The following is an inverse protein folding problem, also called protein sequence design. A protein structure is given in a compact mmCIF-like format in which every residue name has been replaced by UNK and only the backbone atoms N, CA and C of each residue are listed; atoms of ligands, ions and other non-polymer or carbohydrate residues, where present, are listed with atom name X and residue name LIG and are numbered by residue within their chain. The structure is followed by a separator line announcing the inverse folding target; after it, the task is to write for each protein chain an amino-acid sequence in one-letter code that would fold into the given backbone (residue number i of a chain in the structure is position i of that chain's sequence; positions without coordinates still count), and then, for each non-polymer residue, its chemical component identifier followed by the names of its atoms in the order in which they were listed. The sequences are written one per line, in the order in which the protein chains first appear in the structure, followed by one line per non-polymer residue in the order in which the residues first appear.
data_IF_130499648159
#
_entry.id   IF_130499648159
#
_cell.length_a   1.000
_cell.length_b   1.000
_cell.length_c   1.000
_cell.angle_alpha   90.00
_cell.angle_beta   90.00
_cell.angle_gamma   90.00
#
_symmetry.space_group_name_H-M   'P 1'
#
loop_
_entity.id
_entity.type
_entity.pdbx_description
1 polymer ?
#
# COMPACT_ATOMS: atom_id res chain seq x y z
N UNK A 1 -4.61 24.47 -13.50
CA UNK A 1 -3.52 23.73 -12.69
C UNK A 1 -3.96 22.33 -12.57
N UNK A 2 -3.64 21.15 -12.98
CA UNK A 2 -3.94 20.16 -12.42
C UNK A 2 -2.69 19.23 -11.58
N UNK A 3 -3.91 18.44 -10.47
CA UNK A 3 -2.46 18.40 -9.63
C UNK A 3 -2.55 16.55 -9.00
N UNK A 4 -1.35 16.15 -8.74
CA UNK A 4 -1.69 14.76 -8.74
C UNK A 4 -0.84 14.80 -6.45
N UNK A 5 -1.57 14.06 -5.77
CA UNK A 5 -1.28 14.35 -4.87
C UNK A 5 -1.01 12.89 -4.30
N UNK A 6 -0.03 12.53 -4.02
CA UNK A 6 0.46 10.93 -3.52
C UNK A 6 0.61 11.03 -2.22
N UNK A 7 -0.23 10.46 -1.22
CA UNK A 7 -0.18 10.07 -0.05
C UNK A 7 -0.30 8.85 0.61
N UNK A 8 1.38 8.71 1.09
CA UNK A 8 1.62 7.82 2.18
C UNK A 8 0.92 6.65 3.20
N UNK A 9 0.22 6.15 3.25
CA UNK A 9 -0.38 5.75 4.79
C UNK A 9 -0.19 5.94 5.77
N UNK A 10 -0.84 6.37 6.62
CA UNK A 10 -0.26 6.67 8.08
C UNK A 10 0.33 5.02 9.15
N UNK A 11 1.06 5.33 10.06
CA UNK A 11 1.95 4.43 10.95
C UNK A 11 0.65 3.25 10.51
N UNK A 12 0.90 1.95 10.65
CA UNK A 12 0.74 0.65 10.92
C UNK A 12 1.07 -0.03 12.18
N UNK A 13 -0.31 -1.16 12.70
CA UNK A 13 0.52 -1.52 13.50
C UNK A 13 1.71 -2.30 13.85
N UNK A 14 1.79 -3.24 11.97
CA UNK A 14 2.99 -3.87 11.63
C UNK A 14 3.96 -2.81 11.41
N UNK A 15 3.99 -2.10 11.18
CA UNK A 15 5.34 -0.23 11.16
C UNK A 15 5.47 -0.27 12.44
N UNK A 16 4.87 0.07 13.38
CA UNK A 16 5.27 -0.13 14.69
C UNK A 16 6.20 -1.02 15.18
N UNK A 17 5.64 -2.49 15.10
CA UNK A 17 5.97 -3.75 15.32
C UNK A 17 7.30 -3.71 14.58
N UNK A 18 7.61 -3.22 13.45
CA UNK A 18 9.14 -3.66 12.57
C UNK A 18 9.37 -4.65 11.68
N UNK A 19 7.37 -4.93 11.37
CA UNK A 19 7.37 -6.07 10.60
C UNK A 19 7.03 -5.96 9.01
N UNK A 20 7.97 -6.91 8.40
CA UNK A 20 7.31 -6.75 7.09
C UNK A 20 5.96 -6.95 6.65
N UNK A 21 5.11 -6.07 6.09
CA UNK A 21 3.59 -6.20 5.92
C UNK A 21 3.25 -6.62 4.58
N UNK A 22 3.78 -6.16 4.05
CA UNK A 22 3.25 -6.37 1.83
C UNK A 22 1.82 -5.93 1.84
N UNK A 23 1.25 -7.73 1.51
CA UNK A 23 -0.39 -7.73 1.60
C UNK A 23 -0.75 -7.99 2.37
N UNK A 24 0.02 -8.47 3.93
CA UNK A 24 -1.18 -8.36 4.79
C UNK A 24 -2.16 -7.35 5.23
N UNK A 25 -3.56 -7.34 5.63
CA UNK A 25 -3.99 -6.31 6.22
C UNK A 25 -4.68 -5.69 7.47
N UNK A 26 -3.44 -5.16 8.26
CA UNK A 26 -3.24 -4.57 9.27
C UNK A 26 -3.89 -3.60 9.21
N UNK A 27 -4.28 -2.96 10.15
CA UNK A 27 -5.08 -1.26 10.78
C UNK A 27 -4.36 -0.22 10.71
N UNK A 28 -4.49 0.99 10.72
CA UNK A 28 -3.29 1.99 11.69
C UNK A 28 -3.44 2.27 13.34
N UNK A 29 -2.35 2.39 13.22
CA UNK A 29 -2.59 3.01 14.84
C UNK A 29 -2.79 4.44 15.47
N UNK A 30 -3.49 4.52 16.37
CA UNK A 30 -3.55 6.05 16.73
C UNK A 30 -2.80 7.42 16.15
N UNK A 31 -1.30 6.96 16.31
CA UNK A 31 -0.80 8.11 15.30
C UNK A 31 -0.39 7.80 14.07
N UNK A 32 -0.57 6.62 13.35
CA UNK A 32 -1.24 7.08 12.07
C UNK A 32 -2.36 7.22 11.66
N UNK A 33 -3.36 7.09 12.69
CA UNK A 33 -4.45 7.89 12.54
C UNK A 33 -4.79 9.59 12.62
N UNK A 34 -3.73 10.09 13.36
CA UNK A 34 -3.43 11.44 13.85
C UNK A 34 -2.70 12.01 12.79
N UNK A 35 -1.31 11.18 11.90
CA UNK A 35 -1.00 11.77 10.45
C UNK A 35 -1.99 11.76 9.82
N UNK A 36 -2.30 10.50 9.18
CA UNK A 36 -3.42 10.74 7.98
C UNK A 36 -4.52 12.15 8.82
N UNK A 37 -4.91 12.39 9.19
CA UNK A 37 -6.18 13.87 9.62
C UNK A 37 -4.55 14.70 9.45
N UNK A 38 -3.60 15.13 9.75
CA UNK A 38 -2.56 15.95 9.54
C UNK A 38 -2.45 16.56 7.81
N UNK A 39 -2.29 14.85 7.08
CA UNK A 39 -2.37 15.45 5.85
C UNK A 39 -3.82 15.81 5.04
N UNK A 40 -4.92 15.61 5.85
CA UNK A 40 -6.06 16.23 5.37
C UNK A 40 -6.27 17.67 5.45
N UNK A 41 -5.71 17.89 6.93
CA UNK A 41 -5.84 19.56 7.29
C UNK A 41 -4.50 20.03 6.53
N UNK A 42 -3.73 19.63 6.16
CA UNK A 42 -3.14 20.04 5.11
C UNK A 42 -3.06 20.38 3.49
N UNK A 43 -4.10 19.72 3.30
CA UNK A 43 -4.23 19.80 1.64
C UNK A 43 -5.59 21.06 1.65
N UNK A 44 -6.44 20.59 2.76
CA UNK A 44 -7.77 21.95 2.97
C UNK A 44 -6.71 23.15 2.86
N UNK A 45 -5.34 23.45 4.00
CA UNK A 45 -5.39 25.14 4.09
C UNK A 45 -4.48 25.08 2.73
N UNK A 46 -3.98 24.11 1.84
CA UNK A 46 -3.21 24.66 0.37
C UNK A 46 -4.69 25.09 -0.74
N UNK A 47 -6.18 24.89 -0.57
CA UNK A 47 -7.24 24.84 -1.08
C UNK A 47 -7.47 24.36 -2.52
N UNK A 48 -6.88 23.15 -2.67
CA UNK A 48 -6.40 22.45 -3.62
C UNK A 48 -7.90 21.67 -3.66
N UNK A 49 -8.86 21.67 -5.01
CA UNK A 49 -9.83 20.98 -5.05
C UNK A 49 -9.19 19.77 -5.93
N UNK A 50 -10.13 18.92 -5.20
CA UNK A 50 -9.75 17.36 -5.59
C UNK A 50 -10.82 16.39 -6.17
N UNK A 51 -10.84 16.21 -7.26
CA UNK A 51 -12.22 15.94 -8.59
C UNK A 51 -12.72 13.87 -8.39
N UNK A 52 -11.10 13.45 -7.78
CA UNK A 52 -11.15 12.07 -7.91
C UNK A 52 -10.05 11.66 -6.40
N UNK A 53 -10.35 10.06 -6.24
CA UNK A 53 -9.73 9.42 -5.08
C UNK A 53 -9.37 8.15 -5.24
N UNK A 54 -8.58 7.86 -5.51
CA UNK A 54 -8.08 6.64 -5.54
C UNK A 54 -7.19 5.28 -4.14
N UNK A 55 -7.23 4.35 -4.00
CA UNK A 55 -6.96 3.52 -2.85
C UNK A 55 -6.35 2.41 -2.85
N UNK A 56 -5.75 1.89 -2.57
CA UNK A 56 -5.61 -0.17 -2.58
C UNK A 56 -6.56 -0.24 -1.77
N UNK A 57 -6.47 -2.15 -1.61
CA UNK A 57 -7.45 -2.52 -1.01
C UNK A 57 -7.30 -2.24 0.22
N UNK A 58 -6.08 -2.36 0.52
CA UNK A 58 -5.31 -2.42 2.11
C UNK A 58 -6.03 -1.44 2.64
N UNK A 59 -6.47 -2.15 3.99
CA UNK A 59 -7.52 -1.30 5.30
C UNK A 59 -6.21 -0.36 5.53
N UNK A 60 -5.20 -0.09 5.93
CA UNK A 60 -3.97 1.43 6.58
C UNK A 60 -4.22 1.75 5.29
N UNK A 61 -4.66 2.12 3.87
CA UNK A 61 -4.58 3.29 3.10
C UNK A 61 -6.24 3.73 2.88
N UNK A 62 -7.01 2.40 2.72
CA UNK A 62 -8.31 3.18 2.82
C UNK A 62 -8.29 3.98 4.06
N UNK A 63 -8.40 3.25 5.47
CA UNK A 63 -8.70 4.63 6.53
C UNK A 63 -7.94 5.76 6.85
N UNK A 64 -6.60 5.69 5.52
CA UNK A 64 -6.03 6.85 5.98
C UNK A 64 -6.58 7.84 4.74
N UNK A 65 -7.10 7.27 3.67
CA UNK A 65 -7.73 8.38 2.41
C UNK A 65 -9.11 8.46 3.25
N UNK A 66 -9.79 7.88 3.97
CA UNK A 66 -11.18 7.91 4.40
C UNK A 66 -11.23 8.97 5.61
N UNK A 67 -9.83 9.44 6.37
CA UNK A 67 -9.69 10.00 7.40
C UNK A 67 -9.44 11.92 6.49
N UNK A 68 -8.34 11.64 5.80
CA UNK A 68 -8.33 12.52 4.54
C UNK A 68 -9.87 13.18 4.30
N UNK A 69 -10.71 12.75 3.38
CA UNK A 69 -11.71 12.94 3.06
C UNK A 69 -12.40 13.46 4.12
N UNK A 70 -12.83 12.67 5.05
CA UNK A 70 -13.29 13.95 6.41
C UNK A 70 -12.99 14.71 6.30
N UNK A 71 -11.75 15.33 6.49
CA UNK A 71 -11.30 16.50 6.72
C UNK A 71 -11.36 17.88 5.17
N UNK A 72 -11.77 17.58 4.52
CA UNK A 72 -11.70 17.88 3.21
C UNK A 72 -12.91 18.03 2.77
N UNK A 73 -14.23 17.55 3.77
CA UNK A 73 -15.81 17.01 3.91
C UNK A 73 -16.08 16.40 2.56
N UNK A 74 -15.62 15.91 2.05
CA UNK A 74 -15.52 15.12 0.94
C UNK A 74 -16.14 13.67 1.59
N UNK A 75 -16.75 12.92 -0.22
CA UNK A 75 -17.91 11.77 0.30
C UNK A 75 -16.54 10.18 0.29
N UNK A 76 -16.61 9.46 1.07
CA UNK A 76 -15.97 8.39 0.90
C UNK A 76 -16.59 7.48 -0.33
N UNK A 77 -17.98 7.47 -0.43
CA UNK A 77 -18.46 6.21 -1.51
C UNK A 77 -17.72 6.97 -2.75
N UNK A 78 -17.01 7.89 -2.88
CA UNK A 78 -16.01 8.51 -3.99
C UNK A 78 -15.46 7.30 -4.69
N UNK A 79 -14.02 6.92 -3.10
CA UNK A 79 -12.98 6.38 -3.75
C UNK A 79 -13.17 4.91 -4.59
N UNK A 80 -11.92 5.40 -5.67
CA UNK A 80 -12.14 4.34 -6.84
C UNK A 80 -10.99 3.44 -5.89
N UNK A 81 -11.25 2.23 -5.48
CA UNK A 81 -10.40 0.83 -5.05
C UNK A 81 -9.83 -0.01 -5.92
N UNK A 82 -8.34 0.10 -6.09
CA UNK A 82 -7.51 -1.21 -7.31
C UNK A 82 -6.47 -1.74 -6.19
N UNK A 83 -6.24 -3.31 -6.28
CA UNK A 83 -5.66 -3.80 -5.98
C UNK A 83 -3.85 -3.39 -6.63
N UNK A 84 -4.01 -3.03 -7.56
CA UNK A 84 -2.84 -2.44 -8.37
C UNK A 84 -2.12 -1.58 -7.51
N UNK A 85 -2.46 -0.83 -6.60
CA UNK A 85 -1.89 0.29 -5.92
C UNK A 85 -1.62 -0.66 -4.84
N UNK A 86 -1.94 -2.03 -4.31
CA UNK A 86 -1.15 -2.47 -3.13
C UNK A 86 0.45 -2.11 -3.18
N UNK A 87 0.49 -2.35 -1.78
CA UNK A 87 1.86 -2.52 -1.25
C UNK A 87 2.88 -3.55 -2.03
N UNK A 88 3.96 -3.73 -2.08
CA UNK A 88 4.86 -4.88 -2.93
C UNK A 88 4.63 -6.01 -2.03
N UNK A 89 4.35 -7.13 -2.18
CA UNK A 89 4.50 -8.83 -2.00
C UNK A 89 6.07 -8.76 -1.22
N UNK A 90 6.37 -8.83 0.04
CA UNK A 90 7.63 -9.14 0.52
C UNK A 90 7.57 -10.68 0.42
N UNK A 91 6.75 -11.95 0.05
CA UNK A 91 7.27 -13.26 0.03
C UNK A 91 7.18 -13.76 1.58
N UNK A 92 8.90 -14.90 1.52
CA UNK A 92 8.37 -15.22 2.65
C UNK A 92 9.12 -14.53 3.89
N UNK A 93 9.42 -13.32 3.92
CA UNK A 93 9.66 -12.47 4.87
C UNK A 93 8.69 -11.58 5.13
N UNK A 94 7.33 -12.18 4.64
CA UNK A 94 6.03 -11.32 5.29
C UNK A 94 5.65 -11.73 6.79
N UNK A 95 5.58 -10.66 7.77
CA UNK A 95 5.23 -11.12 9.13
C UNK A 95 6.29 -10.96 9.87
N UNK A 96 7.43 -11.28 9.42
CA UNK A 96 8.80 -11.08 10.29
C UNK A 96 9.29 -9.95 10.61
N UNK A 97 9.98 -10.29 11.77
CA UNK A 97 10.42 -8.84 12.20
C UNK A 97 11.80 -8.26 10.94
N UNK A 98 11.99 -6.93 10.67
CA UNK A 98 13.08 -6.78 10.06
C UNK A 98 14.25 -6.49 10.71
N UNK A 99 14.44 -6.94 12.17
CA UNK A 99 15.26 -6.23 12.49
C UNK A 99 16.19 -8.07 12.58
N UNK A 100 15.16 -8.90 13.25
CA UNK A 100 15.64 -9.97 13.34
C UNK A 100 16.38 -10.90 12.00
N UNK A 101 15.78 -10.43 10.77
CA UNK A 101 16.21 -10.56 9.32
C UNK A 101 17.45 -9.97 8.97
N UNK A 102 17.50 -8.57 9.49
CA UNK A 102 18.87 -7.97 9.17
C UNK A 102 20.34 -8.82 10.03
N UNK A 103 19.56 -9.72 10.94
CA UNK A 103 20.33 -10.76 11.80
C UNK A 103 20.74 -11.56 11.23
N UNK A 104 19.75 -11.99 10.72
CA UNK A 104 19.87 -13.97 10.02
C UNK A 104 20.22 -14.04 8.83
N UNK A 105 20.11 -12.44 7.87
CA UNK A 105 20.37 -12.55 6.56
C UNK A 105 21.50 -11.30 6.21
N UNK A 106 21.98 -10.45 7.04
CA UNK A 106 23.01 -9.77 6.65
C UNK A 106 21.90 -8.09 6.46
N UNK A 107 22.59 -7.43 6.57
CA UNK A 107 21.85 -5.87 6.21
C UNK A 107 22.10 -5.68 4.40
N UNK A 108 22.89 -6.03 4.24
CA UNK A 108 23.16 -5.90 2.75
C UNK A 108 21.78 -6.67 2.22
N UNK A 109 21.61 -7.52 3.02
CA UNK A 109 20.71 -8.66 2.09
C UNK A 109 19.37 -8.37 1.74
N UNK A 110 19.00 -7.40 3.06
CA UNK A 110 17.54 -7.17 3.53
C UNK A 110 17.49 -5.64 3.18
N UNK A 111 18.72 -5.21 2.65
CA UNK A 111 18.36 -3.90 2.22
C UNK A 111 18.26 -4.19 0.48
N UNK A 112 18.99 -5.29 0.11
CA UNK A 112 18.70 -5.35 -1.41
C UNK A 112 17.44 -5.82 -1.59
N UNK A 113 16.72 -6.82 -0.40
CA UNK A 113 15.28 -6.93 -0.98
C UNK A 113 14.13 -6.26 -0.79
N UNK A 114 14.77 -4.50 -0.16
CA UNK A 114 13.87 -3.32 -0.13
C UNK A 114 14.10 -2.50 -0.58
N UNK A 115 14.74 -2.26 -1.61
CA UNK A 115 15.90 -1.20 -2.15
C UNK A 115 16.25 -1.38 -3.71
N UNK A 116 16.46 -2.94 -4.07
CA UNK A 116 16.92 -3.27 -5.46
C UNK A 116 15.79 -2.95 -5.85
N UNK A 117 15.97 -2.94 -7.78
CA UNK A 117 14.70 -3.14 -8.81
C UNK A 117 14.19 -4.28 -8.77
N UNK A 118 15.24 -5.17 -9.26
CA UNK A 118 14.93 -6.57 -9.09
C UNK A 118 14.71 -7.41 -8.54
N UNK A 119 15.52 -7.47 -7.97
CA UNK A 119 15.87 -8.44 -6.29
C UNK A 119 14.41 -8.78 -5.46
N UNK A 120 13.89 -10.24 -5.46
CA UNK A 120 13.08 -10.10 -4.47
C UNK A 120 13.11 -11.17 -3.56
N UNK A 121 12.75 -11.45 -2.58
CA UNK A 121 12.63 -12.30 -1.62
C UNK A 121 12.07 -13.57 -2.47
N UNK A 122 12.34 -15.00 -1.75
CA UNK A 122 11.62 -16.35 -1.77
C UNK A 122 9.98 -15.95 -1.79
N UNK A 123 9.38 -17.22 -2.56
CA UNK A 123 8.07 -17.07 -2.51
C UNK A 123 7.37 -17.41 -1.00
N UNK A 124 5.98 -16.61 -1.19
CA UNK A 124 5.28 -17.17 0.38
C UNK A 124 4.76 -18.56 0.50
N UNK A 125 4.68 -19.27 1.27
CA UNK A 125 3.89 -20.97 0.84
C UNK A 125 2.33 -20.20 1.02
N UNK A 126 1.85 -20.84 0.08
CA UNK A 126 -0.01 -20.45 -0.22
C UNK A 126 -0.56 -21.13 0.66
N UNK A 127 -0.48 -21.69 1.49
CA UNK A 127 -0.70 -22.47 2.59
C UNK A 127 -0.72 -21.57 3.93
N UNK A 128 0.65 -20.25 3.74
CA UNK A 128 0.49 -19.41 4.92
C UNK A 128 -0.50 -18.36 5.39
N UNK A 129 -1.34 -18.11 6.62
CA UNK A 129 -2.57 -17.34 6.77
C UNK A 129 -1.98 -15.69 6.10
N UNK A 130 -0.70 -15.67 6.08
CA UNK A 130 -0.42 -14.47 5.43
C UNK A 130 -0.55 -14.39 4.29
N UNK A 131 -0.97 -15.58 3.04
CA UNK A 131 -0.77 -15.17 1.51
C UNK A 131 -2.16 -14.65 1.48
N UNK A 132 -1.89 -14.39 0.50
CA UNK A 132 -3.29 -12.96 -0.27
C UNK A 132 -4.40 -14.17 -0.47
N UNK A 133 -4.14 -15.61 -0.79
CA UNK A 133 -5.36 -16.17 -1.20
C UNK A 133 -5.76 -16.96 -0.03
N UNK A 134 -5.54 -16.39 1.31
CA UNK A 134 -5.98 -16.58 2.34
C UNK A 134 -6.69 -15.74 3.29
N UNK A 135 -6.85 -13.85 2.62
CA UNK A 135 -6.92 -12.70 3.03
C UNK A 135 -8.48 -13.11 2.23
N UNK A 136 -9.65 -12.23 3.06
CA UNK A 136 -10.64 -12.05 2.26
C UNK A 136 -10.89 -10.84 1.48
N UNK A 137 -10.22 -9.98 2.23
CA UNK A 137 -9.88 -8.36 1.14
C UNK A 137 -9.48 -8.54 0.23
N UNK A 138 -9.01 -10.13 -1.10
CA UNK A 138 -8.74 -9.85 -1.68
C UNK A 138 -9.20 -11.34 -2.83
N UNK A 139 -10.47 -12.13 -2.09
CA UNK A 139 -10.87 -13.34 -2.62
C UNK A 139 -11.51 -12.72 -4.50
N UNK A 140 -11.98 -11.45 -4.97
CA UNK A 140 -12.05 -11.04 -6.10
C UNK A 140 -10.92 -11.07 -7.13
N UNK A 141 -10.12 -10.66 -6.50
CA UNK A 141 -8.60 -10.93 -7.54
C UNK A 141 -8.48 -12.55 -8.50
N UNK A 142 -8.04 -12.33 -9.63
CA UNK A 142 -8.00 -13.44 -9.73
C UNK A 142 -7.02 -14.12 -9.16
N UNK A 143 -6.88 -15.26 -9.19
CA UNK A 143 -5.71 -16.45 -8.63
C UNK A 143 -3.91 -16.11 -9.22
N UNK A 144 -4.43 -15.97 -10.68
CA UNK A 144 -3.07 -15.80 -11.41
C UNK A 144 -2.75 -13.87 -11.62
N UNK A 145 -3.31 -13.46 -10.32
CA UNK A 145 -2.95 -11.79 -10.23
C UNK A 145 -2.42 -11.53 -9.06
N UNK A 146 -2.20 -13.04 -8.16
CA UNK A 146 -1.82 -12.53 -6.73
C UNK A 146 -0.31 -13.35 -6.92
N UNK A 147 -0.06 -12.25 -6.16
CA UNK A 147 1.82 -12.68 -6.28
C UNK A 147 1.97 -13.24 -5.16
N UNK A 148 3.51 -14.58 -4.97
CA UNK A 148 3.82 -15.68 -4.23
C UNK A 148 4.94 -14.74 -3.38
N UNK A 149 5.60 -13.47 -4.35
CA UNK A 149 6.43 -12.49 -4.18
C UNK A 149 6.68 -11.55 -5.15
N UNK A 150 6.89 -10.18 -4.93
CA UNK A 150 7.70 -9.10 -5.92
C UNK A 150 8.53 -8.33 -5.82
N UNK A 151 9.29 -8.04 -6.67
CA UNK A 151 10.40 -7.17 -6.72
C UNK A 151 9.84 -5.49 -6.86
N UNK A 152 10.69 -4.74 -6.98
CA UNK A 152 9.93 -3.39 -6.95
C UNK A 152 9.62 -3.21 -8.57
N UNK A 153 10.46 -3.94 -9.69
CA UNK A 153 9.84 -3.93 -10.88
C UNK A 153 8.76 -4.35 -11.15
N UNK A 154 8.47 -5.61 -10.64
CA UNK A 154 6.69 -6.19 -10.82
C UNK A 154 5.84 -5.37 -9.78
N UNK A 155 6.22 -4.88 -8.91
CA UNK A 155 5.42 -3.88 -8.53
C UNK A 155 5.29 -2.57 -9.43
N UNK A 156 6.20 -2.42 -9.84
CA UNK A 156 6.25 -0.89 -10.80
C UNK A 156 5.08 -0.93 -12.01
N UNK A 157 5.29 -2.60 -12.60
CA UNK A 157 4.52 -3.15 -13.85
C UNK A 157 2.74 -2.61 -13.59
N UNK A 158 2.84 -3.52 -12.37
CA UNK A 158 1.20 -3.55 -12.12
C UNK A 158 0.32 -1.89 -11.89
N UNK A 159 1.25 -1.07 -10.72
CA UNK A 159 1.07 0.32 -10.44
C UNK A 159 0.78 0.88 -11.74
N UNK A 160 2.23 0.91 -12.63
CA UNK A 160 1.78 1.92 -13.89
C UNK A 160 1.24 1.57 -14.59
N UNK A 161 0.68 0.41 -15.83
CA UNK A 161 -0.63 -0.39 -16.10
C UNK A 161 -1.89 0.23 -15.64
N UNK A 162 -2.10 0.39 -14.07
CA UNK A 162 -2.99 0.89 -13.61
C UNK A 162 -2.75 2.48 -13.78
N UNK A 163 -1.90 3.05 -13.49
CA UNK A 163 -1.73 4.40 -13.35
C UNK A 163 -2.08 4.68 -14.60
N UNK A 164 -1.58 4.34 -15.81
CA UNK A 164 -1.99 4.74 -17.19
C UNK A 164 -3.71 4.71 -17.96
N UNK A 165 -3.94 3.23 -17.10
CA UNK A 165 -5.46 3.09 -17.59
C UNK A 165 -6.65 3.99 -17.20
N UNK A 166 -6.20 4.27 -15.75
CA UNK A 166 -7.49 4.91 -15.38
C UNK A 166 -7.23 6.78 -14.66
N UNK A 167 -5.59 6.02 -13.68
CA UNK A 167 -5.30 7.80 -12.99
C UNK A 167 -4.99 8.62 -14.21
N UNK A 168 -4.39 8.79 -15.03
CA UNK A 168 -4.21 9.23 -16.40
C UNK A 168 -5.01 10.06 -16.63
N UNK A 169 -5.88 9.30 -17.16
CA UNK A 169 -7.33 9.57 -18.14
C UNK A 169 -7.97 10.95 -17.36
N UNK A 170 -8.15 10.41 -15.70
CA UNK A 170 -8.80 11.51 -15.10
C UNK A 170 -7.81 12.64 -14.60
N UNK A 171 -6.46 12.67 -14.59
CA UNK A 171 -5.89 13.71 -14.83
C UNK A 171 -5.75 15.03 -15.85
N UNK A 172 -6.25 14.11 -16.74
CA UNK A 172 -6.04 14.49 -18.71
C UNK A 172 -7.34 15.31 -18.58
N UNK A 173 -8.45 14.70 -18.24
CA UNK A 173 -9.72 15.54 -18.11
C UNK A 173 -10.15 17.08 -17.40
#
# INVERSE_FOLDING_TARGET
MKHLILIRHGQSEWNQQKRFTGWVDVGLTDKGRAEAKKAGELIKEKKIKLDSFYSSYQKRANDTLKIVMKELNEDENLITKKWQLNERHYGELTGLNKEDMKKKYGEEKIHQFRRSWDVKPGALDRKSPYHPLNIETYKDIPVSDIPDTESLKDTHKRVVDCYNELILKDLQN
#
